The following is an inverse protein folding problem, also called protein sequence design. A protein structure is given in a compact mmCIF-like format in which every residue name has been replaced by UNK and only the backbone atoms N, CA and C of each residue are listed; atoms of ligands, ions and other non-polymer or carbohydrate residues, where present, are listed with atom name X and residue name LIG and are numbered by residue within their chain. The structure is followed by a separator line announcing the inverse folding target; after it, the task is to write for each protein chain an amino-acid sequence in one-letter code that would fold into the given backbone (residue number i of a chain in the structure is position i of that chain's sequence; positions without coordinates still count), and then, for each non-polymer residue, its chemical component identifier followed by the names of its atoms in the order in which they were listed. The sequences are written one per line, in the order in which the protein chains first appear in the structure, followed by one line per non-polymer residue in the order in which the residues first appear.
data_IF_531123619329
#
_entry.id   IF_531123619329
#
_cell.length_a   1.000
_cell.length_b   1.000
_cell.length_c   1.000
_cell.angle_alpha   90.00
_cell.angle_beta   90.00
_cell.angle_gamma   90.00
#
_symmetry.space_group_name_H-M   'P 1'
#
loop_
_entity.id
_entity.type
_entity.pdbx_description
1 polymer ?
#
# COMPACT_ATOMS: atom_id res chain seq x y z
N UNK A 1 -32.08 -13.45 -70.96
CA UNK A 1 -31.68 -12.58 -69.75
C UNK A 1 -30.44 -13.20 -69.35
N UNK A 2 -29.13 -12.25 -69.82
CA UNK A 2 -28.09 -12.57 -69.49
C UNK A 2 -27.53 -12.59 -67.94
N UNK A 3 -27.14 -13.23 -67.20
CA UNK A 3 -27.09 -13.28 -65.37
C UNK A 3 -25.63 -12.32 -65.66
N UNK A 4 -25.82 -11.02 -65.62
CA UNK A 4 -24.31 -9.89 -65.30
C UNK A 4 -23.74 -10.61 -64.11
N UNK A 5 -22.27 -11.29 -63.97
CA UNK A 5 -21.68 -11.09 -63.12
C UNK A 5 -21.54 -10.14 -62.08
N UNK A 6 -21.13 -10.45 -61.33
CA UNK A 6 -20.64 -9.27 -60.43
C UNK A 6 -19.07 -8.87 -60.79
N UNK A 7 -18.85 -7.58 -61.16
CA UNK A 7 -17.82 -6.81 -60.90
C UNK A 7 -16.75 -7.03 -59.81
N UNK A 8 -15.37 -7.11 -59.87
CA UNK A 8 -14.28 -6.83 -58.70
C UNK A 8 -14.86 -6.11 -57.83
N UNK A 9 -15.02 -4.83 -58.37
CA UNK A 9 -15.74 -3.10 -57.79
C UNK A 9 -16.81 -3.59 -56.61
N UNK A 10 -18.08 -4.13 -57.35
CA UNK A 10 -18.95 -4.72 -56.54
C UNK A 10 -18.71 -5.54 -55.66
N UNK A 11 -17.84 -6.39 -55.84
CA UNK A 11 -17.54 -7.29 -54.74
C UNK A 11 -16.38 -6.74 -53.61
N UNK A 12 -15.89 -5.82 -54.16
CA UNK A 12 -14.76 -5.00 -53.18
C UNK A 12 -16.31 -4.16 -51.92
N UNK A 13 -16.66 -3.21 -52.78
CA UNK A 13 -18.00 -2.39 -51.95
C UNK A 13 -18.63 -3.74 -51.41
N UNK A 14 -19.19 -4.48 -51.59
CA UNK A 14 -20.15 -5.39 -51.05
C UNK A 14 -19.77 -5.76 -49.94
N UNK A 15 -18.17 -6.38 -49.43
CA UNK A 15 -17.15 -6.94 -48.62
C UNK A 15 -16.97 -5.68 -47.84
N UNK A 16 -16.89 -4.78 -48.31
CA UNK A 16 -16.78 -3.16 -47.29
C UNK A 16 -17.99 -2.87 -46.56
N UNK A 17 -18.96 -3.05 -47.12
CA UNK A 17 -20.24 -2.98 -46.09
C UNK A 17 -20.75 -3.72 -45.11
N UNK A 18 -20.52 -4.89 -45.48
CA UNK A 18 -20.51 -6.29 -44.82
C UNK A 18 -19.81 -6.06 -43.35
N UNK A 19 -18.60 -5.95 -43.69
CA UNK A 19 -17.60 -5.40 -42.35
C UNK A 19 -17.75 -4.52 -41.90
N UNK A 20 -18.45 -3.21 -42.54
CA UNK A 20 -18.75 -2.29 -41.63
C UNK A 20 -19.83 -2.48 -40.85
N UNK A 21 -20.89 -3.37 -41.14
CA UNK A 21 -22.04 -3.74 -40.39
C UNK A 21 -21.80 -4.60 -39.20
N UNK A 22 -20.30 -5.27 -39.35
CA UNK A 22 -19.86 -6.75 -38.45
C UNK A 22 -19.18 -5.36 -37.22
N UNK A 23 -18.37 -4.58 -37.78
CA UNK A 23 -17.51 -3.97 -37.13
C UNK A 23 -17.71 -2.22 -37.38
N UNK A 24 -18.44 -2.26 -37.05
CA UNK A 24 -19.37 -0.25 -36.62
C UNK A 24 -18.41 0.48 -35.86
N UNK A 25 -18.32 1.71 -35.69
CA UNK A 25 -17.26 2.69 -35.15
C UNK A 25 -18.13 1.80 -33.74
N UNK A 26 -16.38 1.98 -32.98
CA UNK A 26 -16.91 1.91 -31.31
C UNK A 26 -16.47 0.03 -30.97
N UNK A 27 -16.45 -0.38 -32.31
CA UNK A 27 -16.07 -2.45 -32.10
C UNK A 27 -14.67 -2.32 -31.81
N UNK A 28 -14.66 -3.45 -31.09
CA UNK A 28 -13.01 -4.33 -30.97
C UNK A 28 -13.01 -5.34 -31.70
N UNK A 29 -11.81 -5.40 -32.29
CA UNK A 29 -10.62 -6.57 -32.83
C UNK A 29 -9.66 -7.12 -32.18
N UNK A 30 -9.92 -8.37 -31.58
CA UNK A 30 -8.79 -8.76 -31.25
C UNK A 30 -7.98 -9.70 -32.32
N UNK A 31 -6.26 -9.67 -31.92
CA UNK A 31 -5.77 -11.09 -33.15
C UNK A 31 -4.59 -11.72 -32.03
N UNK A 32 -4.35 -12.53 -32.52
CA UNK A 32 -2.42 -12.97 -31.82
C UNK A 32 -1.81 -12.44 -32.81
N UNK A 33 -1.78 -11.92 -34.10
CA UNK A 33 -0.84 -11.37 -34.52
C UNK A 33 -0.99 -9.57 -34.73
N UNK A 34 0.20 -8.83 -34.69
CA UNK A 34 0.29 -7.49 -34.07
C UNK A 34 -0.02 -6.16 -35.60
N UNK A 35 -0.58 -7.27 -36.77
CA UNK A 35 -0.85 -6.69 -37.71
C UNK A 35 -2.26 -5.72 -37.78
N UNK A 36 -2.24 -3.96 -38.46
CA UNK A 36 -3.36 -3.81 -37.97
C UNK A 36 -4.53 -3.27 -38.21
N UNK A 37 -6.01 -4.02 -38.18
CA UNK A 37 -7.02 -4.60 -38.65
C UNK A 37 -7.02 -3.70 -40.27
N UNK A 38 -6.73 -2.12 -39.96
CA UNK A 38 -6.83 -1.28 -41.27
C UNK A 38 -6.41 -2.51 -42.68
N UNK A 39 -5.22 -2.97 -42.54
CA UNK A 39 -4.88 -3.92 -43.38
C UNK A 39 -5.07 -5.06 -43.82
N UNK A 40 -5.61 -5.63 -42.17
CA UNK A 40 -6.35 -7.22 -42.70
C UNK A 40 -7.69 -6.92 -43.13
N UNK A 41 -8.61 -6.10 -42.83
CA UNK A 41 -9.93 -5.75 -43.24
C UNK A 41 -10.12 -4.75 -44.16
N UNK A 42 -8.92 -4.05 -44.57
CA UNK A 42 -9.10 -3.76 -45.90
C UNK A 42 -9.86 -1.92 -45.51
N UNK A 43 -10.04 -1.38 -44.21
CA UNK A 43 -11.17 -0.76 -44.18
C UNK A 43 -10.98 -0.16 -42.66
N UNK A 44 -11.18 0.75 -42.11
CA UNK A 44 -11.32 1.72 -41.13
C UNK A 44 -10.11 2.68 -40.70
N UNK A 45 -10.41 2.96 -39.33
CA UNK A 45 -9.11 3.62 -38.42
C UNK A 45 -9.34 2.48 -37.35
N UNK A 46 -7.95 2.86 -36.78
CA UNK A 46 -8.44 1.47 -35.71
C UNK A 46 -6.74 2.44 -34.72
N UNK A 47 -7.49 2.48 -33.59
CA UNK A 47 -5.94 2.35 -32.35
C UNK A 47 -6.53 1.60 -31.33
N UNK A 48 -5.18 1.24 -31.37
CA UNK A 48 -4.22 -0.23 -30.14
C UNK A 48 -4.81 0.24 -28.80
N UNK A 49 -5.66 -0.81 -28.37
CA UNK A 49 -5.60 -0.91 -26.62
C UNK A 49 -4.64 -1.85 -26.11
N UNK A 50 -3.70 -0.47 -25.49
CA UNK A 50 -2.26 -1.56 -24.64
C UNK A 50 -2.48 -1.61 -23.30
N UNK A 51 -1.76 -3.10 -22.74
CA UNK A 51 -1.51 -2.81 -21.17
C UNK A 51 -2.50 -2.82 -20.38
N UNK A 52 -3.82 -3.04 -21.03
CA UNK A 52 -5.61 -2.56 -20.31
C UNK A 52 -5.96 -4.01 -20.69
N UNK A 53 -6.86 -4.38 -19.16
CA UNK A 53 -7.95 -5.75 -19.58
C UNK A 53 -9.10 -4.59 -20.11
N UNK A 54 -10.25 -5.42 -21.08
CA UNK A 54 -11.31 -4.90 -20.92
C UNK A 54 -12.57 -5.29 -19.62
N UNK A 55 -12.44 -4.01 -19.14
CA UNK A 55 -13.86 -3.97 -18.18
C UNK A 55 -15.47 -3.34 -18.76
N UNK A 56 -16.53 -4.00 -18.37
CA UNK A 56 -17.41 -4.01 -18.57
C UNK A 56 -18.25 -3.08 -17.59
N UNK A 57 -18.22 -1.67 -18.26
CA UNK A 57 -18.30 -0.06 -17.70
C UNK A 57 -19.60 0.75 -18.36
N UNK A 58 -20.18 1.43 -17.63
CA UNK A 58 -21.38 1.95 -17.95
C UNK A 58 -21.00 3.58 -18.76
N UNK A 59 -19.54 4.13 -18.73
CA UNK A 59 -19.10 4.70 -19.68
C UNK A 59 -17.62 4.06 -20.38
N UNK A 60 -17.81 4.58 -21.49
CA UNK A 60 -16.38 3.38 -22.55
C UNK A 60 -15.52 4.98 -22.23
N UNK A 61 -14.44 3.81 -23.08
CA UNK A 61 -12.97 4.66 -22.95
C UNK A 61 -11.80 4.84 -21.47
N UNK A 62 -12.58 4.88 -20.26
CA UNK A 62 -12.29 5.28 -18.93
C UNK A 62 -10.86 4.16 -18.98
N UNK A 63 -10.47 4.71 -18.40
CA UNK A 63 -9.02 3.58 -18.00
C UNK A 63 -8.84 4.11 -16.45
N UNK A 64 -8.08 2.89 -15.54
CA UNK A 64 -7.31 3.41 -14.73
C UNK A 64 -6.85 1.31 -13.78
N UNK A 65 -6.75 1.34 -12.82
CA UNK A 65 -6.30 0.25 -12.27
C UNK A 65 -4.53 0.23 -12.65
N UNK A 66 -3.92 -0.77 -11.34
CA UNK A 66 -2.67 -0.80 -11.26
C UNK A 66 -2.20 -2.58 -10.95
N UNK A 67 -1.09 -2.94 -11.45
CA UNK A 67 -0.37 -3.71 -11.58
C UNK A 67 -0.29 -3.78 -9.63
N UNK A 68 0.25 -2.99 -9.61
CA UNK A 68 0.56 -3.33 -7.62
C UNK A 68 -0.46 -2.88 -6.66
N UNK A 69 -0.91 -3.45 -5.47
CA UNK A 69 -1.13 -3.40 -4.36
C UNK A 69 -0.89 -1.73 -3.93
N UNK A 70 -1.72 -1.32 -3.37
CA UNK A 70 -1.31 0.30 -2.48
C UNK A 70 -1.64 0.19 -1.69
N UNK A 71 -1.60 0.95 -0.50
CA UNK A 71 -1.88 1.37 0.77
C UNK A 71 -3.73 1.61 1.08
N UNK A 72 -3.74 1.96 0.14
CA UNK A 72 -5.65 2.16 0.06
C UNK A 72 -6.01 1.50 -0.71
N UNK A 73 -5.64 0.24 -1.52
CA UNK A 73 -6.22 -1.25 -1.16
C UNK A 73 -6.03 -2.10 -0.38
N UNK A 74 -5.44 -1.77 0.35
CA UNK A 74 -5.83 -2.74 1.81
C UNK A 74 -6.89 -2.47 2.56
N UNK A 75 -8.06 -3.51 3.26
CA UNK A 75 -8.84 -3.94 3.83
C UNK A 75 -8.07 -3.25 5.29
N UNK A 76 -8.83 -2.59 6.30
CA UNK A 76 -8.93 -2.45 7.50
C UNK A 76 -8.34 -3.83 7.74
N UNK A 77 -7.10 -3.27 9.04
CA UNK A 77 -6.85 -4.67 9.57
C UNK A 77 -5.90 -3.96 10.97
N UNK A 78 -5.44 -5.13 11.83
CA UNK A 78 -5.06 -4.35 13.51
C UNK A 78 -3.59 -5.64 13.46
N UNK A 79 -2.89 -5.07 13.85
CA UNK A 79 -1.25 -6.08 14.58
C UNK A 79 -1.93 -6.06 16.22
N UNK A 80 -2.14 -7.36 16.20
CA UNK A 80 -2.02 -7.35 18.12
C UNK A 80 -0.48 -7.59 18.17
N UNK A 81 -0.01 -6.66 19.27
CA UNK A 81 1.23 -5.95 20.06
C UNK A 81 1.20 -6.13 21.75
N UNK A 82 2.16 -7.73 21.89
CA UNK A 82 2.69 -7.90 23.26
C UNK A 82 4.05 -7.28 23.35
N UNK A 83 4.03 -6.84 24.05
CA UNK A 83 5.70 -6.11 24.26
C UNK A 83 5.93 -5.96 26.19
N UNK A 84 6.79 -6.82 26.41
CA UNK A 84 7.42 -6.73 27.77
C UNK A 84 8.32 -5.90 28.02
N UNK A 85 8.35 -5.45 28.94
CA UNK A 85 9.68 -4.63 29.46
C UNK A 85 10.00 -5.06 30.81
N UNK A 86 9.61 -6.06 31.49
CA UNK A 86 9.68 -6.88 32.00
C UNK A 86 11.28 -6.80 33.07
N UNK A 87 12.43 -6.34 32.04
CA UNK A 87 13.64 -7.07 32.77
C UNK A 87 13.83 -5.50 32.45
N UNK A 88 13.75 -4.80 34.08
CA UNK A 88 14.88 -3.75 34.46
C UNK A 88 16.20 -4.41 34.15
N UNK A 89 17.04 -3.36 34.28
CA UNK A 89 17.93 -3.76 34.78
C UNK A 89 18.18 -3.52 36.42
N UNK A 90 18.60 -4.39 37.32
CA UNK A 90 18.18 -4.06 38.64
C UNK A 90 19.65 -2.93 38.99
N UNK A 91 19.12 -2.40 39.62
CA UNK A 91 19.97 -1.10 39.55
C UNK A 91 19.36 -0.14 41.15
N UNK A 92 20.46 0.49 41.68
CA UNK A 92 20.28 1.30 43.34
C UNK A 92 21.04 2.34 42.64
N UNK A 93 20.35 3.99 43.35
CA UNK A 93 21.08 4.72 43.35
C UNK A 93 21.89 4.64 44.99
N UNK A 94 23.20 5.68 45.15
CA UNK A 94 23.71 5.66 46.57
C UNK A 94 23.70 7.46 46.47
N UNK A 95 23.57 7.48 47.93
CA UNK A 95 23.23 8.80 48.67
C UNK A 95 24.02 9.40 49.93
N UNK A 96 24.15 10.70 49.95
CA UNK A 96 24.66 11.06 51.09
C UNK A 96 23.62 11.47 52.12
N UNK A 97 23.43 11.21 53.68
CA UNK A 97 22.69 11.79 54.15
C UNK A 97 23.25 11.55 55.45
N UNK A 98 22.72 12.24 56.48
CA UNK A 98 22.93 12.55 57.87
C UNK A 98 22.17 12.06 59.06
N UNK A 99 22.06 11.58 60.11
CA UNK A 99 21.35 11.07 61.23
C UNK A 99 20.77 12.44 62.16
N UNK A 100 19.66 12.29 62.14
CA UNK A 100 18.50 13.78 63.26
C UNK A 100 19.07 12.72 64.68
N UNK A 101 19.40 13.91 65.41
CA UNK A 101 19.29 13.54 66.85
C UNK A 101 18.76 14.71 67.51
N UNK A 102 17.56 14.46 67.90
CA UNK A 102 16.87 16.10 68.86
C UNK A 102 17.73 15.17 70.37
N UNK A 103 17.86 16.65 70.64
CA UNK A 103 19.42 16.84 71.98
C UNK A 103 18.43 16.01 73.29
N UNK A 104 19.20 15.62 74.10
CA UNK A 104 19.31 14.93 75.44
C UNK A 104 19.16 16.29 76.49
N UNK A 105 18.79 15.73 77.51
CA UNK A 105 18.73 16.83 78.62
C UNK A 105 20.12 17.05 78.92
N UNK A 106 21.10 18.41 78.97
CA UNK A 106 22.12 18.94 79.40
C UNK A 106 22.88 19.91 78.18
N UNK A 107 22.60 20.06 77.63
CA UNK A 107 22.58 21.11 76.41
C UNK A 107 22.29 22.56 76.43
N UNK A 108 22.89 24.04 75.85
CA UNK A 108 22.47 25.23 76.32
C UNK A 108 22.12 25.38 74.73
N UNK A 109 20.51 24.82 74.06
CA UNK A 109 19.88 24.81 73.21
C UNK A 109 18.72 24.77 73.46
N UNK A 110 17.63 25.06 72.94
CA UNK A 110 15.97 24.95 72.54
C UNK A 110 15.94 23.23 72.45
N UNK A 111 14.86 23.04 73.12
CA UNK A 111 14.58 21.12 73.41
C UNK A 111 13.97 20.30 72.05
N UNK A 112 13.28 21.56 71.42
CA UNK A 112 12.99 21.25 69.70
C UNK A 112 13.81 21.18 68.97
N UNK A 113 15.37 21.46 68.84
CA UNK A 113 16.39 21.67 67.80
C UNK A 113 16.64 19.83 67.69
N UNK A 114 16.36 19.50 66.75
CA UNK A 114 17.24 18.76 65.66
C UNK A 114 18.21 19.27 65.00
N UNK A 115 19.62 18.03 65.26
CA UNK A 115 20.82 18.27 64.82
C UNK A 115 21.24 17.19 64.16
N UNK A 116 21.68 18.02 62.53
CA UNK A 116 22.31 16.77 61.34
C UNK A 116 23.92 16.67 62.11
N UNK A 117 24.02 15.07 62.46
CA UNK A 117 25.26 14.21 62.92
C UNK A 117 25.32 13.27 62.18
N UNK A 118 26.56 12.86 62.30
CA UNK A 118 26.36 11.42 61.85
C UNK A 118 26.33 11.32 60.21
N UNK A 119 26.94 12.06 59.35
CA UNK A 119 27.03 11.46 58.19
C UNK A 119 27.27 9.92 57.65
N UNK A 120 26.21 9.69 56.38
CA UNK A 120 26.44 8.68 56.11
C UNK A 120 26.65 8.23 54.37
N UNK A 121 26.85 7.40 53.82
CA UNK A 121 26.62 6.91 52.51
C UNK A 121 25.42 6.06 52.61
N UNK A 122 24.17 6.34 52.62
CA UNK A 122 22.85 5.04 51.84
C UNK A 122 22.77 4.08 50.21
N UNK A 123 22.30 3.45 49.72
CA UNK A 123 21.93 3.09 48.92
C UNK A 123 20.20 2.84 49.01
N UNK A 124 19.21 4.03 47.66
CA UNK A 124 18.30 3.51 47.71
C UNK A 124 18.26 1.44 47.33
N UNK A 125 16.62 1.33 47.66
CA UNK A 125 16.46 -0.18 47.50
C UNK A 125 16.40 -0.45 45.62
N UNK A 126 17.08 -1.42 45.22
CA UNK A 126 17.05 -1.75 44.17
C UNK A 126 15.84 -2.38 43.61
N UNK A 127 14.63 -2.26 43.70
CA UNK A 127 13.18 -2.69 43.53
C UNK A 127 12.84 -1.37 43.20
N UNK A 128 11.94 -1.07 42.16
CA UNK A 128 11.30 0.59 41.92
C UNK A 128 10.23 0.03 40.53
N UNK A 129 9.36 0.52 40.93
CA UNK A 129 8.49 0.65 39.63
C UNK A 129 8.63 1.38 38.68
N UNK A 130 9.08 1.45 37.37
CA UNK A 130 9.18 1.98 36.39
C UNK A 130 8.70 2.03 35.08
N UNK A 131 7.91 3.04 34.08
CA UNK A 131 7.64 2.93 32.93
C UNK A 131 8.29 2.46 31.95
N UNK A 132 8.29 1.71 30.75
CA UNK A 132 9.08 1.93 29.60
C UNK A 132 8.15 2.44 28.03
N UNK A 133 8.39 4.00 27.79
CA UNK A 133 7.46 3.94 26.69
C UNK A 133 8.03 3.83 25.19
N UNK A 134 7.04 2.80 25.07
CA UNK A 134 8.00 2.62 23.41
C UNK A 134 6.81 3.45 22.64
N UNK A 135 7.46 4.38 21.38
CA UNK A 135 7.19 4.75 20.39
C UNK A 135 7.42 4.81 19.21
N UNK A 136 7.36 4.51 18.10
CA UNK A 136 7.43 4.48 16.28
C UNK A 136 6.28 3.71 15.76
N UNK A 137 7.27 3.76 14.75
CA UNK A 137 6.07 3.22 13.76
C UNK A 137 7.32 1.14 13.29
N UNK A 138 6.65 0.11 13.14
CA UNK A 138 7.23 -0.91 12.34
C UNK A 138 7.79 -0.79 11.45
N UNK A 139 9.10 -1.32 10.76
CA UNK A 139 9.21 -1.17 9.51
C UNK A 139 8.10 -1.88 8.81
N UNK A 140 8.09 -1.36 7.37
CA UNK A 140 7.10 -0.97 6.16
C UNK A 140 7.71 -2.93 5.77
N UNK A 141 6.60 -3.65 5.83
CA UNK A 141 6.76 -4.86 5.12
C UNK A 141 6.12 -4.88 4.27
N UNK A 142 6.49 -5.92 2.96
CA UNK A 142 5.42 -5.63 1.51
C UNK A 142 6.49 -5.15 0.59
N UNK A 143 6.88 -6.37 -0.30
CA UNK A 143 7.53 -5.22 -1.82
C UNK A 143 6.67 -4.68 -3.00
N UNK A 144 5.40 -4.39 -2.39
CA UNK A 144 4.39 -4.21 -3.91
C UNK A 144 4.45 -4.48 -5.05
N UNK A 145 5.13 -5.83 -5.50
CA UNK A 145 5.57 -6.32 -6.64
C UNK A 145 4.26 -6.18 -7.48
N UNK A 146 4.74 -6.26 -8.86
CA UNK A 146 3.42 -6.70 -9.51
C UNK A 146 3.08 -7.76 -9.76
N UNK A 147 1.44 -7.76 -9.60
CA UNK A 147 0.75 -9.24 -9.40
C UNK A 147 -0.13 -8.85 -10.71
N UNK A 148 0.20 -9.98 -11.58
CA UNK A 148 -1.15 -10.49 -12.78
C UNK A 148 -1.18 -12.07 -12.93
N UNK A 149 -2.59 -12.48 -12.08
CA UNK A 149 -2.96 -13.69 -12.48
C UNK A 149 -2.21 -14.38 -13.72
N UNK A 150 -2.03 -15.52 -14.08
CA UNK A 150 -1.60 -16.11 -15.29
C UNK A 150 -3.14 -15.50 -16.37
N UNK A 151 -2.12 -14.77 -17.30
CA UNK A 151 -2.82 -14.75 -18.51
C UNK A 151 -2.34 -15.12 -19.91
N UNK A 152 -2.76 -14.57 -20.96
CA UNK A 152 -2.07 -14.17 -22.43
C UNK A 152 -2.39 -13.86 -23.15
N UNK A 153 -1.26 -12.94 -23.30
CA UNK A 153 -1.63 -11.76 -24.09
C UNK A 153 -1.89 -11.92 -25.90
N UNK A 154 -3.23 -10.27 -26.23
CA UNK A 154 -3.44 -10.94 -27.27
C UNK A 154 -2.95 -9.01 -28.33
N UNK A 155 -3.62 -9.02 -29.19
CA UNK A 155 -3.20 -7.94 -29.83
C UNK A 155 -4.89 -7.26 -29.65
N UNK A 156 -5.46 -5.83 -29.30
CA UNK A 156 -6.79 -5.37 -29.51
C UNK A 156 -6.62 -4.17 -30.39
N UNK A 157 -7.62 -3.77 -30.88
CA UNK A 157 -7.98 -2.37 -31.18
C UNK A 157 -9.31 -1.55 -31.16
N UNK A 158 -9.71 -0.64 -31.57
CA UNK A 158 -10.78 -0.40 -31.51
C UNK A 158 -11.06 0.45 -32.34
N UNK A 159 -12.00 0.81 -33.29
CA UNK A 159 -12.76 1.21 -34.72
C UNK A 159 -13.00 2.95 -34.35
N UNK A 160 -11.96 4.10 -34.37
CA UNK A 160 -12.26 5.49 -34.11
C UNK A 160 -13.23 5.60 -35.24
N UNK A 161 -13.07 5.68 -36.50
CA UNK A 161 -13.90 5.80 -37.83
C UNK A 161 -13.93 4.92 -39.12
#
# INVERSE_FOLDING_TARGET
MLDKKADKTELQTLKTEILQTLYPIGSIYTSMNSTRPETVLGFGTWTQIVDRFLYCANSSKETGGSKTISGENLPAHSHYIDLSTSQAGWHKHKFWDWSGMTKGKGYDVKDNVQFAINCFWGNTQGDGNHTHRVSGYTQTTGQSKDYMPPYMTVYAWYRNA
#
